data_IF_269428890638
#
_entry.id   IF_269428890638
#
_cell.length_a   1.000
_cell.length_b   1.000
_cell.length_c   1.000
_cell.angle_alpha   90.00
_cell.angle_beta   90.00
_cell.angle_gamma   90.00
#
_symmetry.space_group_name_H-M   'P 1'
#
loop_
_entity.id
_entity.type
_entity.pdbx_description
1 polymer ?
#
# COMPACT_ATOMS: atom_id res chain seq x y z
N UNK A 1 9.95 -4.46 37.33
CA UNK A 1 9.67 -2.79 36.56
C UNK A 1 10.60 -3.00 35.28
N UNK A 2 9.90 -3.44 34.43
CA UNK A 2 10.56 -3.39 32.73
C UNK A 2 9.88 -2.18 31.88
N UNK A 3 11.15 -1.22 31.88
CA UNK A 3 10.84 0.33 30.99
C UNK A 3 10.69 -0.05 29.87
N UNK A 4 9.54 -1.01 29.01
CA UNK A 4 9.26 -0.81 27.64
C UNK A 4 8.87 0.55 27.10
N UNK A 5 10.18 1.38 26.42
CA UNK A 5 9.86 2.41 25.91
C UNK A 5 9.08 1.63 24.33
N UNK A 6 8.10 2.57 23.86
CA UNK A 6 6.84 2.75 23.11
C UNK A 6 7.82 2.47 22.08
N UNK A 7 8.12 1.89 20.66
CA UNK A 7 8.13 1.16 19.75
C UNK A 7 7.57 1.49 18.25
N UNK A 8 7.83 2.43 18.01
CA UNK A 8 6.58 2.58 16.77
C UNK A 8 7.43 2.55 15.72
N UNK A 9 6.86 1.68 14.65
CA UNK A 9 7.09 1.06 13.62
C UNK A 9 7.09 2.04 12.61
N UNK A 10 7.59 2.87 11.70
CA UNK A 10 8.16 3.32 10.33
C UNK A 10 8.45 2.89 9.56
N UNK A 11 7.97 3.76 8.39
CA UNK A 11 8.53 3.49 6.86
C UNK A 11 9.29 4.42 6.20
N UNK A 12 10.10 4.87 5.75
CA UNK A 12 10.66 5.87 4.68
C UNK A 12 11.64 5.95 3.94
N UNK A 13 11.04 6.47 3.12
CA UNK A 13 11.73 6.07 1.18
C UNK A 13 12.55 7.61 1.39
N UNK A 14 13.84 7.29 0.78
CA UNK A 14 14.61 8.16 0.21
C UNK A 14 16.02 8.38 -0.39
N UNK A 15 16.52 8.83 -1.23
CA UNK A 15 18.09 8.30 -1.96
C UNK A 15 19.15 8.31 -0.65
N UNK A 16 19.76 7.21 -0.79
CA UNK A 16 20.92 6.78 -0.02
C UNK A 16 22.06 7.74 -0.48
N UNK A 17 22.67 9.03 0.34
CA UNK A 17 23.29 9.76 0.72
C UNK A 17 25.10 8.71 1.35
N UNK A 18 25.23 8.18 2.22
CA UNK A 18 26.43 7.72 2.74
C UNK A 18 26.10 6.98 3.84
N UNK A 19 27.37 5.94 4.48
CA UNK A 19 27.15 5.30 5.53
C UNK A 19 27.66 6.25 6.80
N UNK A 20 27.46 6.25 7.50
CA UNK A 20 27.99 6.33 8.89
C UNK A 20 28.53 5.30 9.47
N UNK A 21 29.60 5.49 9.62
CA UNK A 21 30.92 4.38 10.12
C UNK A 21 31.91 5.09 11.34
N UNK A 22 31.95 4.27 11.90
CA UNK A 22 32.77 4.77 13.54
C UNK A 22 34.02 4.01 13.41
N UNK A 23 35.17 4.16 13.93
CA UNK A 23 36.35 3.24 14.54
C UNK A 23 36.69 2.76 13.00
N UNK A 24 37.41 1.64 13.14
CA UNK A 24 38.09 1.14 12.11
C UNK A 24 37.03 0.67 11.10
N UNK A 25 36.66 1.49 10.44
CA UNK A 25 35.65 1.06 8.82
C UNK A 25 34.53 0.45 9.76
N UNK A 26 34.09 0.51 11.11
CA UNK A 26 32.68 -0.68 11.55
C UNK A 26 31.39 0.69 10.71
N UNK A 27 30.35 0.51 10.01
CA UNK A 27 29.47 0.87 9.44
C UNK A 27 28.14 0.45 11.24
N UNK A 28 27.69 1.70 11.18
CA UNK A 28 26.31 1.70 12.36
C UNK A 28 25.70 2.59 11.98
N UNK A 29 25.28 3.24 10.78
CA UNK A 29 23.90 3.00 10.31
C UNK A 29 24.17 3.80 8.73
N UNK A 30 23.29 4.36 8.22
CA UNK A 30 23.02 5.43 6.89
C UNK A 30 22.21 6.53 7.18
N UNK A 31 22.84 7.77 5.99
CA UNK A 31 22.36 8.85 5.93
C UNK A 31 21.31 8.82 4.50
N UNK A 32 20.00 9.15 4.81
CA UNK A 32 18.78 8.90 3.65
C UNK A 32 18.57 10.78 3.51
N UNK A 33 18.07 11.23 2.20
CA UNK A 33 17.72 12.05 1.87
C UNK A 33 15.99 11.85 0.99
N UNK A 34 15.49 12.28 1.88
CA UNK A 34 14.04 12.20 2.37
C UNK A 34 13.30 13.89 1.54
N UNK A 35 12.19 13.65 1.32
CA UNK A 35 11.27 15.23 1.00
C UNK A 35 11.14 15.94 2.11
N UNK A 36 11.87 15.46 3.20
CA UNK A 36 11.55 16.35 4.75
C UNK A 36 12.93 16.95 5.02
N UNK A 37 14.19 16.68 4.21
CA UNK A 37 15.36 16.62 4.49
C UNK A 37 16.07 15.53 4.55
N UNK A 38 17.47 15.79 5.16
CA UNK A 38 18.70 14.47 5.71
C UNK A 38 18.23 13.34 6.96
N UNK A 39 17.86 12.42 6.96
CA UNK A 39 17.61 11.23 7.87
C UNK A 39 18.84 10.56 8.15
N UNK A 40 18.96 10.21 9.62
CA UNK A 40 19.92 9.25 9.46
C UNK A 40 19.07 8.24 10.42
N UNK A 41 19.51 6.91 9.82
CA UNK A 41 19.06 5.43 10.16
C UNK A 41 20.19 4.92 10.79
N UNK A 42 19.80 4.05 12.03
CA UNK A 42 20.81 3.35 12.65
C UNK A 42 20.51 1.94 12.31
N UNK A 43 21.51 1.28 11.68
CA UNK A 43 21.75 0.13 11.25
C UNK A 43 21.81 -1.07 12.07
N UNK A 44 20.82 -2.28 12.08
CA UNK A 44 21.06 -3.67 12.83
C UNK A 44 22.34 -4.09 12.43
N UNK A 45 23.31 -5.37 13.06
CA UNK A 45 24.41 -5.99 12.86
C UNK A 45 24.42 -7.00 11.87
N UNK A 46 23.24 -7.59 11.42
CA UNK A 46 22.56 -7.90 10.46
C UNK A 46 22.57 -7.32 9.19
N UNK A 47 22.24 -6.10 9.08
CA UNK A 47 21.68 -5.71 7.96
C UNK A 47 22.98 -4.45 7.67
N UNK A 48 24.34 -4.31 8.06
CA UNK A 48 25.63 -3.69 7.66
C UNK A 48 25.72 -4.12 6.79
N UNK A 49 26.25 -6.12 6.36
CA UNK A 49 26.32 -6.44 5.58
C UNK A 49 26.02 -6.54 3.83
N UNK A 50 24.81 -6.64 4.16
CA UNK A 50 23.86 -6.70 3.11
C UNK A 50 23.55 -5.77 2.76
N UNK A 51 23.24 -4.69 3.80
CA UNK A 51 23.63 -3.04 2.82
C UNK A 51 24.67 -2.45 1.98
N UNK A 52 26.15 -2.93 2.45
CA UNK A 52 27.19 -2.35 1.60
C UNK A 52 26.94 -3.08 0.34
N UNK A 53 26.68 -4.37 0.15
CA UNK A 53 26.61 -5.06 -1.16
C UNK A 53 25.12 -4.67 -1.98
N UNK A 54 24.65 -3.84 -1.55
CA UNK A 54 22.88 -3.45 -1.79
C UNK A 54 23.04 -2.08 -2.29
N UNK A 55 23.60 -1.07 -1.61
CA UNK A 55 23.60 0.46 -2.06
C UNK A 55 25.15 1.13 -2.33
N UNK A 56 24.78 1.77 -3.25
CA UNK A 56 25.66 2.95 -3.98
C UNK A 56 25.40 3.97 -3.73
N UNK A 57 25.81 5.00 -3.37
CA UNK A 57 25.89 6.70 -3.21
C UNK A 57 24.55 7.41 -4.64
N UNK A 58 23.27 7.48 -4.08
CA UNK A 58 22.69 8.07 -5.20
C UNK A 58 20.93 7.27 -5.22
N UNK A 59 21.60 6.00 -4.91
CA UNK A 59 20.71 4.91 -5.12
C UNK A 59 19.06 5.22 -4.24
N UNK A 60 18.06 4.61 -4.68
CA UNK A 60 16.85 4.77 -4.16
C UNK A 60 16.64 3.98 -3.10
N UNK A 61 15.95 4.08 -1.75
CA UNK A 61 15.81 3.08 -0.89
C UNK A 61 14.72 3.35 0.00
N UNK A 62 13.67 2.37 0.29
CA UNK A 62 12.99 2.01 1.26
C UNK A 62 13.06 1.41 2.36
N UNK A 63 13.49 1.94 3.79
CA UNK A 63 13.57 1.68 5.14
C UNK A 63 13.03 1.78 6.05
N UNK A 64 11.87 0.35 6.60
CA UNK A 64 11.31 0.03 7.55
C UNK A 64 11.72 -0.54 8.84
N UNK A 65 11.25 0.07 10.13
CA UNK A 65 12.09 0.12 10.88
C UNK A 65 11.08 0.24 12.22
N UNK A 66 11.79 0.65 13.74
CA UNK A 66 10.94 0.96 14.96
C UNK A 66 11.86 2.12 15.12
N UNK A 67 11.06 3.30 15.60
CA UNK A 67 11.19 4.45 16.49
C UNK A 67 11.09 4.38 17.41
N UNK A 68 12.77 4.89 18.26
CA UNK A 68 12.45 5.07 20.13
C UNK A 68 12.80 6.05 20.48
N UNK A 69 11.55 6.75 21.42
CA UNK A 69 11.81 8.15 21.73
C UNK A 69 12.68 7.48 23.29
N UNK A 70 13.97 8.37 24.13
CA UNK A 70 14.79 8.54 24.79
C UNK A 70 14.46 10.01 25.22
N UNK A 71 14.22 10.16 26.32
CA UNK A 71 14.62 11.46 26.45
C UNK A 71 14.91 12.95 25.99
N UNK A 72 13.06 12.64 25.24
CA UNK A 72 13.23 13.91 23.95
C UNK A 72 13.65 13.68 22.51
N UNK A 73 14.67 12.82 22.73
CA UNK A 73 15.51 12.12 21.22
C UNK A 73 15.20 10.99 20.71
N UNK A 74 14.56 11.36 19.40
CA UNK A 74 14.28 10.51 18.30
C UNK A 74 15.41 9.85 17.90
N UNK A 75 14.80 8.21 17.76
CA UNK A 75 16.26 7.48 17.43
C UNK A 75 15.75 6.02 16.35
N UNK A 76 16.08 6.17 14.84
CA UNK A 76 15.27 4.79 13.89
C UNK A 76 16.50 4.50 13.95
N UNK A 77 16.06 3.25 13.67
CA UNK A 77 16.31 1.84 13.74
C UNK A 77 15.68 0.68 12.80
N UNK A 78 16.79 0.67 11.55
CA UNK A 78 15.85 -0.10 10.87
C UNK A 78 15.47 -1.70 10.95
N UNK A 79 14.81 -2.12 10.41
CA UNK A 79 14.51 -3.62 9.84
C UNK A 79 14.79 -4.34 8.67
N UNK A 80 14.51 -3.71 7.78
CA UNK A 80 14.76 -3.91 6.58
C UNK A 80 14.97 -2.96 5.65
N UNK A 81 16.06 -3.34 4.60
CA UNK A 81 16.18 -2.26 3.66
C UNK A 81 16.17 -2.63 2.43
N UNK A 82 15.37 -2.05 1.23
CA UNK A 82 14.86 -2.61 0.03
C UNK A 82 15.21 -1.23 -1.36
N UNK A 83 16.26 -1.77 -1.83
CA UNK A 83 16.29 -0.68 -3.30
C UNK A 83 15.30 -0.57 -4.03
N UNK A 84 15.11 0.82 -4.03
CA UNK A 84 13.62 1.06 -4.98
C UNK A 84 14.03 2.38 -6.20
N UNK A 85 13.02 1.89 -7.32
CA UNK A 85 13.43 3.28 -8.07
C UNK A 85 13.83 4.65 -7.74
N UNK A 86 13.91 5.81 -8.81
CA UNK A 86 14.03 6.24 -8.80
C UNK A 86 12.76 7.76 -8.63
N UNK A 87 11.40 6.48 -9.20
CA UNK A 87 10.51 7.41 -10.18
C UNK A 87 8.95 7.68 -8.64
N UNK A 88 9.17 8.74 -8.49
CA UNK A 88 7.86 9.06 -8.14
C UNK A 88 7.04 8.17 -7.06
N UNK A 89 7.75 8.68 -5.50
CA UNK A 89 6.91 7.97 -4.06
C UNK A 89 6.71 8.52 -2.71
N UNK A 90 6.32 9.31 -2.90
CA UNK A 90 6.52 10.58 -2.04
C UNK A 90 4.90 10.28 -1.13
N UNK A 91 4.50 8.83 -1.52
CA UNK A 91 3.32 8.03 -0.79
C UNK A 91 3.46 6.81 -0.52
N UNK A 92 4.21 6.56 0.13
CA UNK A 92 4.30 4.91 1.28
C UNK A 92 3.33 5.40 2.47
N UNK A 93 1.99 5.56 2.00
CA UNK A 93 0.67 5.02 2.96
C UNK A 93 -0.01 4.40 1.63
N UNK A 94 -0.14 3.86 0.33
CA UNK A 94 -0.97 3.48 0.08
C UNK A 94 -0.22 2.38 -1.39
N UNK A 95 -0.11 1.64 -1.38
CA UNK A 95 0.45 0.51 -2.56
C UNK A 95 -0.77 0.45 -3.39
N UNK A 96 -0.72 1.61 -4.75
CA UNK A 96 -1.40 1.27 -6.03
C UNK A 96 -0.30 1.50 -7.44
N UNK A 97 0.48 0.81 -7.34
CA UNK A 97 1.05 0.85 -8.65
C UNK A 97 -0.11 1.08 -9.60
N UNK A 98 -0.34 2.14 -10.11
CA UNK A 98 -1.47 2.27 -11.06
C UNK A 98 -2.40 1.28 -11.20
N UNK A 99 -3.50 1.64 -9.84
CA UNK A 99 -3.82 0.31 -10.05
C UNK A 99 -5.78 0.57 -11.13
N UNK A 100 -5.01 -0.37 -11.98
CA UNK A 100 -6.31 -0.99 -12.43
C UNK A 100 -7.47 -0.47 -11.73
N UNK A 101 -8.61 0.54 -11.86
CA UNK A 101 -9.68 0.52 -11.38
C UNK A 101 -10.85 -0.47 -11.19
N UNK A 102 -10.78 -1.45 -10.03
CA UNK A 102 -11.47 -2.57 -10.55
C UNK A 102 -13.28 -2.61 -9.37
N UNK A 103 -14.22 -3.26 -10.44
CA UNK A 103 -15.40 -3.54 -9.59
C UNK A 103 -15.43 -4.91 -9.54
N UNK A 104 -15.35 -5.91 -8.43
CA UNK A 104 -15.09 -6.98 -8.04
C UNK A 104 -16.84 -7.81 -7.91
N UNK A 105 -17.41 -8.18 -8.59
CA UNK A 105 -18.78 -8.69 -7.96
C UNK A 105 -18.98 -10.47 -7.64
N UNK A 106 -19.32 -10.71 -6.78
CA UNK A 106 -18.95 -11.75 -6.42
C UNK A 106 -20.66 -12.84 -7.19
N UNK A 107 -19.76 -13.93 -7.91
CA UNK A 107 -20.94 -14.76 -8.50
C UNK A 107 -21.08 -16.38 -7.92
N UNK A 108 -20.77 -16.09 -6.64
CA UNK A 108 -21.45 -17.84 -6.10
C UNK A 108 -22.77 -17.77 -6.04
N UNK A 109 -23.04 -19.31 -5.75
CA UNK A 109 -24.96 -19.38 -5.78
C UNK A 109 -25.59 -18.41 -4.87
N UNK A 110 -25.18 -18.29 -3.40
CA UNK A 110 -26.07 -17.11 -2.70
C UNK A 110 -26.34 -15.67 -3.78
N UNK A 111 -25.31 -15.06 -3.88
CA UNK A 111 -25.20 -14.11 -4.64
C UNK A 111 -25.76 -13.62 -6.38
N UNK A 112 -25.79 -14.79 -6.95
CA UNK A 112 -26.38 -15.44 -7.97
C UNK A 112 -27.94 -15.65 -7.79
N UNK A 113 -28.43 -16.51 -6.90
CA UNK A 113 -30.00 -16.43 -6.71
C UNK A 113 -30.86 -14.68 -5.75
N UNK A 114 -30.08 -13.96 -5.70
CA UNK A 114 -30.41 -12.85 -4.96
C UNK A 114 -29.92 -11.62 -6.08
N UNK A 115 -29.75 -11.83 -7.25
CA UNK A 115 -29.62 -11.31 -8.28
C UNK A 115 -27.99 -10.44 -8.66
N UNK A 116 -27.09 -11.03 -8.40
CA UNK A 116 -25.89 -10.76 -8.95
C UNK A 116 -25.57 -10.73 -10.61
N UNK A 117 -25.87 -11.25 -10.94
CA UNK A 117 -26.09 -11.84 -12.68
C UNK A 117 -26.40 -10.23 -13.15
N UNK A 118 -27.38 -9.96 -12.55
CA UNK A 118 -28.81 -8.71 -13.00
C UNK A 118 -27.40 -7.35 -12.62
N UNK A 119 -26.46 -7.21 -11.49
CA UNK A 119 -25.93 -6.39 -11.22
C UNK A 119 -24.78 -6.16 -12.03
N UNK A 120 -24.13 -7.59 -12.57
CA UNK A 120 -22.75 -7.64 -13.17
C UNK A 120 -23.50 -6.85 -15.10
N UNK A 121 -24.53 -7.31 -15.65
CA UNK A 121 -25.18 -6.55 -16.42
C UNK A 121 -25.22 -5.43 -16.32
N UNK A 122 -25.69 -4.55 -15.61
CA UNK A 122 -25.52 -2.94 -14.97
C UNK A 122 -24.52 -2.54 -15.13
N UNK A 123 -23.57 -2.91 -14.22
CA UNK A 123 -22.31 -2.79 -14.29
C UNK A 123 -21.28 -2.25 -15.73
N UNK A 124 -21.59 -3.16 -16.22
CA UNK A 124 -21.32 -3.47 -17.66
C UNK A 124 -21.74 -2.44 -18.74
N UNK A 125 -23.39 -2.20 -18.51
CA UNK A 125 -24.05 -0.97 -18.99
C UNK A 125 -23.58 0.07 -19.07
N UNK A 126 -23.79 0.65 -17.81
CA UNK A 126 -23.12 1.59 -17.56
C UNK A 126 -21.47 2.09 -17.80
N UNK A 127 -20.52 1.11 -17.47
CA UNK A 127 -19.31 1.47 -17.47
C UNK A 127 -18.94 2.09 -19.28
N UNK A 128 -19.97 1.19 -20.22
CA UNK A 128 -20.10 1.33 -21.41
C UNK A 128 -20.41 2.61 -21.81
N UNK A 129 -21.61 3.03 -21.22
CA UNK A 129 -21.95 4.56 -21.60
C UNK A 129 -21.43 5.92 -20.73
N UNK A 130 -20.98 5.61 -19.74
CA UNK A 130 -19.57 6.70 -19.41
C UNK A 130 -17.90 6.62 -20.25
N UNK A 131 -17.94 5.64 -20.98
CA UNK A 131 -16.65 5.40 -21.67
C UNK A 131 -16.00 5.12 -20.89
N UNK A 132 -15.94 4.90 -19.35
CA UNK A 132 -15.18 4.28 -18.51
C UNK A 132 -14.43 2.95 -18.93
N UNK A 133 -15.05 2.12 -19.72
CA UNK A 133 -15.09 0.49 -19.65
C UNK A 133 -13.62 0.25 -19.92
N UNK A 134 -12.53 1.00 -20.89
CA UNK A 134 -11.45 0.55 -21.21
C UNK A 134 -10.04 1.26 -19.32
N UNK A 135 -10.92 2.11 -18.57
CA UNK A 135 -10.30 2.42 -17.63
C UNK A 135 -10.40 1.56 -16.38
N UNK A 136 -11.99 0.93 -16.23
CA UNK A 136 -12.27 0.32 -15.02
C UNK A 136 -12.70 -1.36 -15.52
N UNK A 137 -11.58 -2.27 -14.69
CA UNK A 137 -12.16 -3.32 -15.02
C UNK A 137 -13.29 -4.04 -13.95
N UNK A 138 -14.17 -4.78 -14.65
CA UNK A 138 -15.19 -5.49 -14.47
C UNK A 138 -14.93 -7.25 -14.03
N UNK A 139 -14.59 -7.84 -13.09
CA UNK A 139 -14.89 -8.94 -12.77
C UNK A 139 -15.38 -10.07 -11.90
N UNK A 140 -15.87 -11.06 -12.08
CA UNK A 140 -16.47 -11.81 -11.35
C UNK A 140 -16.05 -12.72 -10.36
N UNK A 141 -15.73 -12.93 -9.29
CA UNK A 141 -14.95 -13.40 -8.32
C UNK A 141 -16.16 -14.50 -7.18
N UNK A 142 -15.64 -15.36 -6.58
CA UNK A 142 -15.78 -16.24 -5.46
C UNK A 142 -16.54 -15.74 -4.22
N UNK A 143 -16.83 -16.43 -3.22
CA UNK A 143 -17.17 -16.40 -1.84
C UNK A 143 -16.79 -15.14 -1.67
N UNK A 144 -17.35 -14.15 -1.03
CA UNK A 144 -17.02 -12.49 -0.32
C UNK A 144 -17.08 -12.77 1.51
N UNK A 145 -17.73 -14.31 1.87
CA UNK A 145 -17.87 -14.45 3.30
C UNK A 145 -19.09 -13.42 3.56
N UNK A 146 -19.90 -12.78 2.87
CA UNK A 146 -21.67 -12.11 3.61
C UNK A 146 -22.39 -12.80 2.48
N UNK A 147 -22.35 -13.79 2.77
CA UNK A 147 -23.67 -14.80 1.44
C UNK A 147 -24.77 -13.74 2.34
N UNK A 148 -25.45 -13.79 3.73
CA UNK A 148 -26.12 -13.34 3.95
C UNK A 148 -26.47 -11.59 3.45
N UNK A 149 -25.73 -11.18 2.98
CA UNK A 149 -25.94 -9.85 2.93
C UNK A 149 -25.51 -9.86 1.46
N UNK A 150 -25.73 -10.88 0.51
CA UNK A 150 -25.69 -10.54 -0.95
C UNK A 150 -26.87 -9.92 -2.01
N UNK A 151 -26.46 -9.49 -2.69
CA UNK A 151 -24.97 -9.69 -3.33
C UNK A 151 -24.10 -8.46 -3.37
N UNK A 152 -23.31 -9.28 -3.43
CA UNK A 152 -21.68 -8.42 -2.94
C UNK A 152 -20.59 -8.04 -4.10
N UNK A 153 -20.40 -6.65 -3.49
CA UNK A 153 -19.75 -6.16 -4.99
C UNK A 153 -18.18 -5.06 -3.81
N UNK A 154 -17.27 -5.11 -4.67
CA UNK A 154 -15.91 -4.88 -3.99
C UNK A 154 -15.17 -3.50 -4.86
N UNK A 155 -15.03 -2.54 -4.94
CA UNK A 155 -14.13 -0.99 -5.31
C UNK A 155 -12.92 -1.70 -5.02
N UNK A 156 -11.76 -1.57 -5.87
CA UNK A 156 -10.83 -1.42 -5.81
C UNK A 156 -9.92 0.31 -6.48
N UNK A 157 -8.73 0.22 -6.10
CA UNK A 157 -8.11 -0.21 -4.64
C UNK A 157 -8.74 0.97 -3.40
N UNK A 158 -10.07 1.37 -3.59
CA UNK A 158 -10.57 1.82 -2.16
C UNK A 158 -11.18 1.29 -1.38
N UNK A 159 -11.05 -0.53 -1.42
CA UNK A 159 -11.71 -1.50 -0.59
C UNK A 159 -13.16 -1.49 0.32
N UNK A 160 -14.05 -0.52 -0.59
CA UNK A 160 -15.28 -0.52 -0.45
C UNK A 160 -16.04 -1.48 -0.94
N UNK A 161 -16.89 -2.26 0.05
CA UNK A 161 -17.93 -2.86 -0.02
C UNK A 161 -18.78 -2.58 -0.36
N UNK A 162 -19.78 -3.10 -1.21
CA UNK A 162 -21.18 -2.80 -1.27
C UNK A 162 -21.69 -3.88 -0.96
N UNK A 163 -22.45 -4.50 -0.29
CA UNK A 163 -23.96 -5.42 0.26
C UNK A 163 -25.66 -5.04 -0.14
N UNK A 164 -25.82 -5.80 0.00
CA UNK A 164 -27.80 -5.68 -0.87
C UNK A 164 -27.38 -4.71 -1.91
N UNK A 165 -26.63 -5.01 -2.84
CA UNK A 165 -26.80 -3.83 -4.01
C UNK A 165 -27.63 -4.25 -4.85
N UNK A 166 -28.83 -3.48 -5.48
CA UNK A 166 -29.82 -3.36 -6.26
C UNK A 166 -29.42 -2.94 -7.59
N UNK A 167 -30.24 -3.17 -8.69
CA UNK A 167 -29.51 -2.82 -10.20
C UNK A 167 -29.51 -1.43 -10.25
N UNK A 168 -30.79 -0.63 -9.49
CA UNK A 168 -30.66 0.90 -9.93
C UNK A 168 -29.83 1.04 -8.72
N UNK A 169 -28.75 0.91 -7.76
CA UNK A 169 -27.85 1.60 -7.58
C UNK A 169 -26.25 1.54 -7.90
N UNK A 170 -26.12 1.21 -8.97
CA UNK A 170 -25.14 0.44 -9.71
C UNK A 170 -24.54 2.31 -10.56
N UNK A 171 -25.16 3.26 -11.00
CA UNK A 171 -25.12 4.02 -11.47
C UNK A 171 -24.35 5.31 -10.42
N UNK A 172 -25.20 5.27 -9.44
CA UNK A 172 -24.45 6.17 -8.06
C UNK A 172 -23.14 5.77 -7.51
N UNK A 173 -23.11 4.12 -7.53
CA UNK A 173 -21.61 3.52 -7.62
C UNK A 173 -20.76 3.75 -8.34
N UNK A 174 -20.64 3.68 -9.67
CA UNK A 174 -19.93 4.14 -10.79
C UNK A 174 -20.16 5.84 -10.40
N UNK A 175 -20.57 6.68 -10.45
CA UNK A 175 -20.41 8.11 -10.43
C UNK A 175 -19.71 8.22 -8.98
N UNK A 176 -20.38 7.68 -8.59
CA UNK A 176 -19.24 8.21 -6.50
C UNK A 176 -17.43 7.75 -6.58
N UNK A 177 -17.30 6.48 -7.45
CA UNK A 177 -16.10 5.86 -7.67
C UNK A 177 -15.05 6.56 -8.93
N UNK A 178 -15.53 6.76 -9.82
CA UNK A 178 -15.11 6.68 -11.28
C UNK A 178 -15.49 7.90 -12.08
N UNK A 179 -16.30 9.01 -11.75
CA UNK A 179 -16.46 10.23 -12.77
C UNK A 179 -15.92 11.09 -11.41
#
# INVERSE_FOLDING_TARGET
MGKHGIKVPFSISGRFLTYKVTGTFKIKGIYLATAQGEVYVKLPKSLRYTSMQMLESGAWVCVKGHQKIKHGKRKLKALSIVRTNPCTDEETMSKSKGSVKQIKVCQKSSCRKRGSKAICKALNKSLKQTGLKKKVALQDVGCMGKCKAGPNISILPDKTRYTHVRPKQVAGIIQQHFC
#
